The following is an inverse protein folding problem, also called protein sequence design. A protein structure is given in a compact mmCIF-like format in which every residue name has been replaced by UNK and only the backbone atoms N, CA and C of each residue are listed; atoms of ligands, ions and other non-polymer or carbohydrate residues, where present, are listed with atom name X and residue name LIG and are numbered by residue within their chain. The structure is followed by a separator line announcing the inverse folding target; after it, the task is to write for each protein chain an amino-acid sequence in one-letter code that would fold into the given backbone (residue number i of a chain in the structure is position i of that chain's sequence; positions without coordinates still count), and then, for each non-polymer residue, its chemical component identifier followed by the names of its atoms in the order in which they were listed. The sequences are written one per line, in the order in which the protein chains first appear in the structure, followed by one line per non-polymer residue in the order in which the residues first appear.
data_IF_385834363508
#
_entry.id   IF_385834363508
#
_cell.length_a   1.000
_cell.length_b   1.000
_cell.length_c   1.000
_cell.angle_alpha   90.00
_cell.angle_beta   90.00
_cell.angle_gamma   90.00
#
_symmetry.space_group_name_H-M   'P 1'
#
loop_
_entity.id
_entity.type
_entity.pdbx_description
1 polymer ?
#
# COMPACT_ATOMS: atom_id res chain seq x y z
N UNK A 1 -16.81 -0.85 11.84
CA UNK A 1 -15.50 -1.07 10.60
C UNK A 1 -14.09 -1.66 11.70
N UNK A 2 -13.28 -2.12 11.22
CA UNK A 2 -12.10 -2.65 11.73
C UNK A 2 -11.17 -1.59 11.69
N UNK A 3 -10.87 -0.97 12.57
CA UNK A 3 -9.32 -0.35 12.97
C UNK A 3 -8.24 -0.65 12.30
N UNK A 4 -7.86 0.06 11.33
CA UNK A 4 -6.27 -0.42 10.90
C UNK A 4 -5.30 -0.97 11.89
N UNK A 5 -4.77 -2.01 11.66
CA UNK A 5 -3.68 -1.91 12.81
C UNK A 5 -2.15 -1.70 12.63
N UNK A 6 -2.20 -1.26 11.63
CA UNK A 6 -0.67 0.31 11.21
C UNK A 6 -1.10 1.35 11.94
N UNK A 7 0.18 1.92 12.27
CA UNK A 7 -0.24 4.01 12.66
C UNK A 7 0.18 4.38 11.87
N UNK A 8 -0.45 5.48 11.29
CA UNK A 8 -0.76 6.34 10.48
C UNK A 8 -1.92 6.49 9.35
N UNK A 9 -1.82 7.55 8.99
CA UNK A 9 -3.45 8.10 7.73
C UNK A 9 -3.56 7.27 7.10
N UNK A 10 -4.43 6.81 6.47
CA UNK A 10 -4.17 6.25 4.87
C UNK A 10 -4.41 7.93 4.17
N UNK A 11 -3.93 7.54 2.56
CA UNK A 11 -3.18 8.20 1.72
C UNK A 11 -4.51 8.66 1.14
N UNK A 12 -4.43 10.50 1.02
CA UNK A 12 -5.22 10.98 0.61
C UNK A 12 -5.06 11.87 -0.77
N UNK A 13 -5.90 11.12 -2.25
CA UNK A 13 -5.91 11.75 -3.53
C UNK A 13 -6.01 13.57 -3.58
N UNK A 14 -5.15 14.02 -4.25
CA UNK A 14 -5.43 15.49 -4.43
C UNK A 14 -5.52 15.64 -5.90
N UNK A 15 -6.93 16.62 -6.18
CA UNK A 15 -6.56 17.11 -7.93
C UNK A 15 -6.79 18.43 -8.51
N UNK A 16 -5.72 18.65 -9.26
CA UNK A 16 -5.48 19.37 -9.43
C UNK A 16 -6.06 20.39 -10.96
N UNK A 17 -7.09 20.96 -11.27
CA UNK A 17 -7.63 21.44 -12.42
C UNK A 17 -6.93 22.54 -12.55
N UNK A 18 -5.79 22.57 -13.67
CA UNK A 18 -5.14 23.38 -14.68
C UNK A 18 -5.96 23.60 -15.93
N UNK A 19 -5.72 24.72 -16.03
CA UNK A 19 -6.30 25.30 -16.86
C UNK A 19 -5.36 26.33 -17.17
N UNK A 20 -5.52 26.79 -18.92
CA UNK A 20 -5.06 28.03 -19.90
C UNK A 20 -5.07 29.49 -18.53
N UNK A 21 -4.11 30.48 -17.99
CA UNK A 21 -4.88 30.93 -17.62
C UNK A 21 -4.43 32.09 -18.32
N UNK A 22 -4.17 32.50 -19.45
CA UNK A 22 -4.42 33.87 -20.14
C UNK A 22 -6.21 34.46 -20.50
N UNK A 23 -6.33 35.48 -19.53
CA UNK A 23 -7.62 36.43 -19.97
C UNK A 23 -7.43 37.02 -21.11
N UNK A 24 -7.65 38.57 -21.32
CA UNK A 24 -7.70 38.92 -22.40
C UNK A 24 -8.83 38.91 -23.34
N UNK A 25 -8.80 40.12 -24.43
CA UNK A 25 -9.82 39.70 -25.54
C UNK A 25 -10.71 38.78 -26.12
N UNK A 26 -10.06 37.45 -25.95
CA UNK A 26 -10.14 36.18 -25.72
C UNK A 26 -11.20 35.48 -24.84
N UNK A 27 -10.67 35.91 -23.29
CA UNK A 27 -10.84 35.20 -22.26
C UNK A 27 -11.05 33.45 -22.10
N UNK A 28 -9.99 33.33 -22.81
CA UNK A 28 -9.81 31.68 -23.04
C UNK A 28 -10.12 30.73 -21.81
N UNK A 29 -9.75 31.46 -20.49
CA UNK A 29 -9.62 30.90 -19.39
C UNK A 29 -11.22 30.51 -18.36
N UNK A 30 -11.51 31.71 -19.09
CA UNK A 30 -13.59 32.21 -18.89
C UNK A 30 -13.94 31.20 -19.33
N UNK A 31 -13.90 30.51 -21.13
CA UNK A 31 -14.41 29.34 -21.77
C UNK A 31 -14.18 28.18 -21.27
N UNK A 32 -12.95 27.94 -20.50
CA UNK A 32 -12.77 26.81 -20.03
C UNK A 32 -13.11 26.27 -18.44
N UNK A 33 -13.31 27.45 -17.73
CA UNK A 33 -13.09 26.86 -16.40
C UNK A 33 -14.14 25.65 -16.01
N UNK A 34 -15.62 26.09 -16.39
CA UNK A 34 -16.00 25.01 -15.77
C UNK A 34 -16.22 23.26 -16.17
N UNK A 35 -15.34 23.12 -17.31
CA UNK A 35 -14.78 22.17 -18.27
C UNK A 35 -13.85 21.46 -17.03
N UNK A 36 -13.14 22.21 -16.69
CA UNK A 36 -11.41 22.02 -15.76
C UNK A 36 -12.28 21.62 -14.47
N UNK A 37 -13.10 22.33 -14.45
CA UNK A 37 -13.79 22.05 -12.98
C UNK A 37 -14.50 20.90 -12.96
N UNK A 38 -15.02 20.64 -14.02
CA UNK A 38 -15.95 19.41 -14.24
C UNK A 38 -15.43 18.00 -14.46
N UNK A 39 -14.25 17.86 -15.10
CA UNK A 39 -13.12 17.20 -15.27
C UNK A 39 -12.67 16.43 -13.79
N UNK A 40 -12.00 17.61 -13.22
CA UNK A 40 -11.40 17.37 -11.52
C UNK A 40 -13.12 16.62 -11.00
N UNK A 41 -14.35 17.25 -10.76
CA UNK A 41 -14.94 16.52 -10.16
C UNK A 41 -15.84 15.23 -10.07
N UNK A 42 -15.61 15.23 -11.93
CA UNK A 42 -15.81 13.78 -12.17
C UNK A 42 -14.70 12.83 -12.15
N UNK A 43 -13.29 12.89 -12.04
CA UNK A 43 -12.29 11.98 -11.60
C UNK A 43 -12.56 12.05 -10.17
N UNK A 44 -13.13 12.94 -9.29
CA UNK A 44 -12.71 12.28 -7.91
C UNK A 44 -13.99 11.73 -7.52
N UNK A 45 -15.08 11.62 -8.41
CA UNK A 45 -16.44 11.02 -8.27
C UNK A 45 -15.98 9.35 -8.38
N UNK A 46 -15.01 9.48 -9.11
CA UNK A 46 -14.75 7.66 -9.97
C UNK A 46 -14.05 7.16 -8.71
N UNK A 47 -12.93 8.26 -8.12
CA UNK A 47 -12.29 7.88 -7.35
C UNK A 47 -13.17 7.24 -6.30
N UNK A 48 -13.77 8.31 -5.89
CA UNK A 48 -14.88 7.78 -4.42
C UNK A 48 -15.51 6.46 -4.38
N UNK A 49 -16.09 6.44 -5.04
CA UNK A 49 -17.31 5.30 -5.70
C UNK A 49 -16.53 4.23 -5.94
N UNK A 50 -15.00 4.12 -6.78
CA UNK A 50 -14.58 2.64 -6.83
C UNK A 50 -13.34 2.73 -6.44
N UNK A 51 -12.77 3.17 -5.53
CA UNK A 51 -11.75 2.95 -4.69
C UNK A 51 -11.25 2.87 -3.04
N UNK A 52 -11.47 1.85 -2.64
CA UNK A 52 -10.92 1.78 -1.00
C UNK A 52 -9.69 1.64 -0.13
N UNK A 53 -9.89 2.13 1.17
CA UNK A 53 -8.76 1.16 1.88
C UNK A 53 -8.77 0.10 2.10
N UNK A 54 -7.69 -0.39 2.82
CA UNK A 54 -8.01 -1.71 3.16
C UNK A 54 -8.88 -2.52 4.48
N UNK A 55 -9.32 -1.08 5.15
CA UNK A 55 -10.44 -1.33 6.31
C UNK A 55 -11.87 -1.14 5.45
N UNK A 56 -11.72 -1.51 3.90
CA UNK A 56 -13.50 -0.91 2.92
C UNK A 56 -13.86 0.56 3.08
N UNK A 57 -13.17 1.40 3.96
CA UNK A 57 -13.71 2.55 3.51
C UNK A 57 -13.57 3.37 2.03
N UNK A 58 -14.00 4.13 1.87
CA UNK A 58 -14.25 5.04 0.31
C UNK A 58 -12.48 5.93 0.54
N UNK A 59 -11.71 6.29 -0.74
CA UNK A 59 -11.00 6.89 -0.51
C UNK A 59 -10.87 8.40 -0.28
N UNK A 60 -10.56 8.87 0.10
CA UNK A 60 -10.50 10.89 0.59
C UNK A 60 -9.87 11.37 -0.53
N UNK A 61 -10.59 12.06 -1.33
CA UNK A 61 -10.55 12.86 -2.47
C UNK A 61 -10.72 14.17 -1.88
N UNK A 62 -9.69 15.01 -2.52
CA UNK A 62 -9.46 16.45 -2.04
C UNK A 62 -9.52 17.58 -3.57
N UNK A 63 -9.91 18.26 -4.13
CA UNK A 63 -9.96 19.19 -5.40
C UNK A 63 -8.97 20.92 -4.22
N UNK A 64 -8.36 21.12 -5.45
CA UNK A 64 -7.85 22.80 -5.80
C UNK A 64 -9.72 23.81 -5.43
N UNK A 65 -9.16 24.69 -4.60
CA UNK A 65 -10.08 25.43 -4.41
C UNK A 65 -10.74 26.21 -5.79
N UNK A 66 -9.87 26.55 -6.55
CA UNK A 66 -9.80 27.25 -7.72
C UNK A 66 -9.13 26.26 -8.88
N UNK A 67 -9.46 27.25 -10.56
CA UNK A 67 -8.65 25.98 -11.62
C UNK A 67 -7.44 26.46 -11.23
N UNK A 68 -6.39 26.14 -11.43
CA UNK A 68 -4.82 26.30 -11.64
C UNK A 68 -4.03 27.06 -13.02
N UNK A 69 -3.80 28.14 -13.36
CA UNK A 69 -3.48 28.92 -14.48
C UNK A 69 -2.47 29.48 -14.32
N UNK A 70 -2.09 29.95 -13.06
CA UNK A 70 -0.77 30.46 -12.72
C UNK A 70 0.02 30.33 -11.22
N UNK A 71 1.04 30.70 -11.34
CA UNK A 71 1.80 29.74 -9.55
C UNK A 71 1.15 30.62 -8.71
N UNK A 72 0.53 31.56 -8.59
CA UNK A 72 -0.16 31.94 -7.26
C UNK A 72 -1.45 30.94 -6.77
N UNK A 73 -1.91 30.47 -7.99
CA UNK A 73 -2.98 29.26 -7.88
C UNK A 73 -2.05 27.72 -7.34
N UNK A 74 -1.05 28.02 -8.34
CA UNK A 74 -0.32 26.50 -8.07
C UNK A 74 -0.32 26.39 -6.36
N UNK A 75 0.34 27.53 -5.98
CA UNK A 75 0.92 27.84 -4.61
C UNK A 75 0.01 27.61 -3.51
N UNK A 76 -1.34 27.84 -3.89
CA UNK A 76 -2.58 28.09 -2.94
C UNK A 76 -2.76 26.79 -3.10
N UNK A 77 -2.88 25.70 -4.06
CA UNK A 77 -3.19 24.39 -4.20
C UNK A 77 -2.26 23.53 -3.05
N UNK A 78 -1.16 23.92 -3.46
CA UNK A 78 -0.13 22.88 -2.71
C UNK A 78 0.08 23.31 -1.60
N UNK A 79 -0.51 24.53 -0.63
CA UNK A 79 -0.40 24.83 0.12
C UNK A 79 -1.76 24.05 1.13
N UNK A 80 -2.65 24.07 0.49
CA UNK A 80 -4.39 23.54 0.92
C UNK A 80 -4.03 21.98 0.73
N UNK A 81 -3.10 21.33 0.26
CA UNK A 81 -2.71 19.90 -0.37
C UNK A 81 -1.75 19.84 1.09
N UNK A 82 -0.86 20.44 1.28
CA UNK A 82 -0.08 19.97 2.97
C UNK A 82 -0.82 20.00 3.83
N UNK A 83 -1.92 21.03 3.89
CA UNK A 83 -2.80 20.89 5.50
C UNK A 83 -3.85 19.47 5.20
N UNK A 84 -4.18 19.48 4.04
CA UNK A 84 -5.12 17.89 3.83
C UNK A 84 -4.25 16.88 4.12
N UNK A 85 -2.68 16.59 3.85
CA UNK A 85 -2.09 15.49 4.00
C UNK A 85 -1.87 14.48 2.56
N UNK A 86 -2.13 15.51 1.68
CA UNK A 86 -2.52 15.17 0.10
C UNK A 86 -0.82 14.32 -0.02
N UNK A 87 -0.98 12.91 -0.26
CA UNK A 87 -0.11 11.83 -0.69
C UNK A 87 -0.16 11.65 -2.39
N UNK A 88 -1.35 11.77 -2.94
CA UNK A 88 -1.67 11.37 -4.68
C UNK A 88 -1.84 12.20 -5.05
N UNK A 89 -1.06 13.18 -6.65
CA UNK A 89 -2.09 14.05 -6.56
C UNK A 89 -2.49 13.33 -8.48
N UNK A 90 -3.27 13.88 -9.29
CA UNK A 90 -3.84 14.06 -10.60
C UNK A 90 -3.86 15.31 -10.95
N UNK A 91 -3.16 15.57 -11.74
CA UNK A 91 -3.64 16.84 -12.43
C UNK A 91 -4.84 16.64 -13.65
N UNK A 92 -5.61 17.42 -13.98
CA UNK A 92 -6.96 17.24 -15.37
C UNK A 92 -6.44 18.09 -15.65
N UNK A 93 -6.47 18.42 -16.90
CA UNK A 93 -6.38 19.51 -18.20
C UNK A 93 -7.32 19.69 -19.45
N UNK A 94 -8.80 20.31 -19.96
CA UNK A 94 -9.00 19.92 -21.00
C UNK A 94 -8.18 20.70 -21.88
N UNK A 95 -7.07 21.00 -21.79
CA UNK A 95 -6.17 22.07 -22.47
C UNK A 95 -4.90 22.28 -22.47
N UNK A 96 -4.28 23.41 -23.24
CA UNK A 96 -2.90 23.64 -23.16
C UNK A 96 -2.95 24.86 -21.80
N UNK A 97 -1.33 24.39 -21.29
CA UNK A 97 -0.91 25.08 -19.92
C UNK A 97 0.32 25.74 -19.80
N UNK A 98 0.59 26.18 -19.01
CA UNK A 98 1.46 26.90 -18.82
C UNK A 98 2.48 25.86 -17.94
N UNK A 99 3.14 24.78 -18.44
CA UNK A 99 3.72 23.68 -17.69
C UNK A 99 4.35 23.58 -16.29
N UNK A 100 5.31 24.42 -16.49
CA UNK A 100 6.39 24.68 -14.91
C UNK A 100 5.73 25.26 -14.26
N UNK A 101 4.37 26.56 -14.44
CA UNK A 101 3.74 27.14 -13.51
C UNK A 101 2.94 26.43 -12.86
N UNK A 102 2.62 24.98 -13.77
CA UNK A 102 1.23 24.94 -12.89
C UNK A 102 1.05 23.18 -12.33
N UNK A 103 2.27 23.34 -12.47
CA UNK A 103 2.81 21.91 -12.67
C UNK A 103 2.89 21.24 -10.55
N UNK A 104 2.78 19.98 -10.34
CA UNK A 104 3.20 19.21 -9.01
C UNK A 104 4.70 19.51 -8.94
N UNK A 105 5.14 20.47 -8.18
CA UNK A 105 6.41 20.23 -8.20
C UNK A 105 6.66 19.61 -6.68
N UNK A 106 5.87 19.01 -5.82
CA UNK A 106 6.22 18.22 -4.67
C UNK A 106 6.94 17.19 -4.88
N UNK A 107 8.08 16.73 -4.25
CA UNK A 107 8.77 15.33 -4.77
C UNK A 107 8.07 14.01 -3.90
N UNK A 108 7.45 14.68 -3.00
CA UNK A 108 6.94 13.53 -2.38
C UNK A 108 5.39 12.47 -2.92
N UNK A 109 4.57 13.33 -3.67
CA UNK A 109 3.57 12.85 -3.97
C UNK A 109 4.01 12.36 -5.28
N UNK A 110 2.88 11.40 -5.29
CA UNK A 110 2.87 10.19 -6.27
C UNK A 110 1.92 10.85 -7.34
N UNK A 111 2.56 11.23 -8.53
CA UNK A 111 2.10 12.10 -9.63
C UNK A 111 1.18 11.65 -10.87
N UNK A 112 -0.33 11.64 -11.33
CA UNK A 112 -0.56 11.69 -12.70
C UNK A 112 -0.71 12.92 -13.20
N UNK A 113 -0.78 12.74 -15.09
CA UNK A 113 -1.53 13.79 -15.76
C UNK A 113 -2.56 13.42 -16.41
N UNK A 114 -3.96 13.63 -16.39
CA UNK A 114 -4.76 13.63 -17.54
C UNK A 114 -4.86 14.89 -18.17
N UNK A 115 -4.67 14.46 -19.52
CA UNK A 115 -4.62 15.45 -20.49
C UNK A 115 -6.24 14.92 -21.37
N UNK A 116 -7.02 15.46 -21.58
CA UNK A 116 -8.17 15.37 -22.32
C UNK A 116 -7.68 15.73 -23.77
N UNK A 117 -8.10 14.73 -24.71
CA UNK A 117 -8.02 14.19 -26.09
C UNK A 117 -8.81 14.90 -26.74
N UNK A 118 -8.73 16.12 -26.90
CA UNK A 118 -10.02 17.33 -27.81
C UNK A 118 -9.66 17.58 -29.05
N UNK A 119 -10.28 17.65 -29.66
CA UNK A 119 -10.55 17.87 -31.24
C UNK A 119 -9.76 19.64 -31.23
N UNK A 120 -10.44 20.27 -30.85
CA UNK A 120 -9.84 22.17 -30.55
C UNK A 120 -8.43 22.45 -29.48
N UNK A 121 -8.71 22.23 -28.42
CA UNK A 121 -7.92 22.51 -27.06
C UNK A 121 -7.02 21.29 -26.72
N UNK A 122 -6.14 20.54 -26.93
CA UNK A 122 -6.23 19.37 -26.60
C UNK A 122 -5.11 19.45 -25.91
N UNK A 123 -5.63 18.90 -24.35
CA UNK A 123 -4.70 19.09 -23.15
C UNK A 123 -3.84 17.72 -22.84
N UNK A 124 -4.24 16.28 -24.22
CA UNK A 124 -2.79 16.00 -24.46
C UNK A 124 -1.66 16.49 -24.50
N UNK A 125 -1.85 17.50 -25.43
CA UNK A 125 -0.27 18.40 -25.77
C UNK A 125 0.25 18.82 -24.57
N UNK A 126 -0.52 19.77 -23.41
CA UNK A 126 0.41 19.69 -22.03
C UNK A 126 0.41 18.47 -21.69
N UNK A 127 -0.10 17.56 -21.66
CA UNK A 127 0.51 16.17 -21.10
C UNK A 127 1.72 16.27 -21.68
N UNK A 128 2.11 15.81 -22.71
CA UNK A 128 3.60 15.32 -23.21
C UNK A 128 5.04 17.00 -22.98
N UNK A 129 4.24 18.15 -23.08
CA UNK A 129 5.09 18.89 -22.72
C UNK A 129 5.59 18.23 -21.11
N UNK A 130 4.62 18.66 -20.07
CA UNK A 130 5.12 18.72 -18.55
C UNK A 130 5.45 17.34 -18.06
N UNK A 131 4.46 16.15 -18.75
CA UNK A 131 5.40 15.10 -18.29
C UNK A 131 7.14 15.03 -18.70
N UNK A 132 7.74 15.38 -19.91
CA UNK A 132 9.21 16.05 -20.46
C UNK A 132 9.78 16.61 -18.77
N UNK A 133 9.09 17.98 -18.79
CA UNK A 133 9.67 18.36 -17.69
C UNK A 133 9.65 18.33 -16.24
N UNK A 134 8.54 16.98 -16.05
CA UNK A 134 8.49 16.44 -14.94
C UNK A 134 10.17 15.35 -14.94
N UNK A 135 10.12 14.61 -15.83
CA UNK A 135 11.41 13.88 -16.17
C UNK A 135 12.66 14.36 -16.11
N UNK A 136 12.69 15.48 -16.36
CA UNK A 136 13.87 16.96 -16.50
C UNK A 136 14.14 17.18 -15.00
N UNK A 137 13.06 17.51 -14.18
CA UNK A 137 13.10 17.77 -12.80
C UNK A 137 13.23 16.55 -12.16
N UNK A 138 13.49 15.31 -12.44
CA UNK A 138 13.42 13.87 -11.42
C UNK A 138 12.03 13.50 -10.72
N UNK A 139 10.92 14.12 -10.98
CA UNK A 139 9.86 13.90 -10.33
C UNK A 139 8.84 13.21 -11.23
N UNK A 140 8.93 12.09 -11.09
CA UNK A 140 8.17 11.03 -12.01
C UNK A 140 6.41 11.32 -11.72
N UNK A 141 6.24 11.18 -13.28
CA UNK A 141 4.16 11.00 -13.60
C UNK A 141 4.30 10.42 -14.02
N UNK A 142 2.83 10.12 -14.10
CA UNK A 142 2.32 8.88 -15.27
C UNK A 142 1.22 9.61 -15.69
N UNK A 143 1.21 9.65 -17.51
CA UNK A 143 0.29 9.91 -17.85
C UNK A 143 -0.80 9.24 -18.81
N UNK A 144 -1.78 10.08 -18.53
CA UNK A 144 -2.94 9.44 -19.13
C UNK A 144 -3.90 10.63 -19.84
N UNK A 145 -4.97 9.52 -21.36
CA UNK A 145 -5.18 10.29 -22.24
C UNK A 145 -6.26 9.46 -22.80
N UNK A 146 -7.17 9.68 -23.63
CA UNK A 146 -7.90 8.78 -24.30
C UNK A 146 -7.37 8.28 -25.74
N UNK A 147 -7.54 7.01 -26.10
CA UNK A 147 -7.36 6.74 -27.46
C UNK A 147 -8.01 7.11 -28.33
N UNK A 148 -9.32 7.26 -28.63
CA UNK A 148 -10.35 8.31 -29.16
C UNK A 148 -10.04 9.98 -29.18
N UNK A 149 -10.67 10.09 -30.51
CA UNK A 149 -10.44 12.47 -30.05
C UNK A 149 -11.60 12.76 -29.67
N UNK A 150 -11.73 12.90 -28.48
CA UNK A 150 -13.34 13.45 -28.34
C UNK A 150 -13.62 15.30 -28.69
N UNK A 151 -14.62 15.23 -29.46
CA UNK A 151 -15.26 16.73 -29.71
C UNK A 151 -15.40 17.70 -28.17
N UNK A 152 -14.82 18.88 -28.76
CA UNK A 152 -14.63 19.95 -27.11
C UNK A 152 -15.41 20.32 -26.37
N UNK A 153 -16.67 20.02 -26.43
CA UNK A 153 -17.85 19.72 -25.42
C UNK A 153 -18.04 18.61 -25.01
N UNK A 154 -17.45 17.28 -25.16
CA UNK A 154 -17.65 16.16 -24.60
C UNK A 154 -16.65 16.42 -23.37
N UNK A 155 -17.99 15.98 -21.97
CA UNK A 155 -17.24 15.79 -20.68
C UNK A 155 -17.32 14.62 -20.25
N UNK A 156 -17.75 13.30 -20.93
CA UNK A 156 -17.79 12.22 -20.38
C UNK A 156 -16.41 11.41 -19.88
N UNK A 157 -15.80 10.46 -19.40
CA UNK A 157 -14.92 9.59 -19.48
C UNK A 157 -14.77 8.47 -20.13
N UNK A 158 -14.02 8.22 -21.34
CA UNK A 158 -13.69 7.46 -22.09
C UNK A 158 -13.44 6.37 -21.13
N UNK A 159 -14.02 5.39 -21.51
CA UNK A 159 -13.76 3.79 -21.06
C UNK A 159 -12.33 3.45 -20.53
N UNK A 160 -11.28 3.70 -21.73
CA UNK A 160 -10.21 2.91 -21.51
C UNK A 160 -9.07 4.59 -20.56
N UNK A 161 -9.96 5.54 -20.45
CA UNK A 161 -9.30 6.72 -19.76
C UNK A 161 -9.78 6.34 -18.23
N UNK A 162 -11.20 5.69 -17.98
CA UNK A 162 -11.28 5.52 -16.61
C UNK A 162 -10.66 4.44 -16.31
N UNK A 163 -10.46 3.19 -16.75
CA UNK A 163 -9.58 1.91 -16.17
C UNK A 163 -8.10 2.80 -15.99
N UNK A 164 -7.50 3.38 -16.90
CA UNK A 164 -6.04 4.16 -16.91
C UNK A 164 -5.91 5.17 -15.33
N UNK A 165 -7.21 5.66 -15.27
CA UNK A 165 -7.27 6.41 -13.59
C UNK A 165 -7.49 5.62 -12.67
N UNK A 166 -8.30 4.22 -13.00
CA UNK A 166 -8.52 3.04 -11.38
C UNK A 166 -7.16 2.63 -11.60
N UNK A 167 -6.97 2.37 -12.43
CA UNK A 167 -5.59 1.50 -12.08
C UNK A 167 -4.43 2.39 -11.46
N UNK A 168 -4.43 3.18 -12.21
CA UNK A 168 -3.19 4.70 -11.61
C UNK A 168 -3.41 4.70 -10.02
N UNK A 169 -5.26 4.86 -9.62
CA UNK A 169 -5.65 5.41 -8.00
C UNK A 169 -5.09 4.33 -7.11
N UNK A 170 -5.50 2.64 -7.92
CA UNK A 170 -5.34 1.91 -6.90
C UNK A 170 -3.61 1.36 -6.72
N UNK A 171 -2.51 1.87 -7.42
CA UNK A 171 -1.39 1.59 -7.53
C UNK A 171 -1.03 2.64 -6.47
N UNK A 172 -1.11 4.04 -6.92
CA UNK A 172 -0.95 4.84 -6.00
C UNK A 172 -1.29 4.57 -5.03
N UNK A 173 -2.71 4.26 -4.04
CA UNK A 173 -3.19 3.93 -2.69
C UNK A 173 -2.15 3.56 -2.27
N UNK A 174 -1.61 2.10 -2.83
CA UNK A 174 -1.12 1.09 -2.12
C UNK A 174 0.32 1.32 -1.94
N UNK A 175 1.14 2.28 -2.76
CA UNK A 175 2.03 2.63 -2.55
C UNK A 175 2.08 3.82 -1.56
N UNK A 176 1.30 4.74 -1.34
CA UNK A 176 1.22 5.38 -0.51
C UNK A 176 1.27 4.65 0.92
N UNK A 177 0.33 4.09 0.97
CA UNK A 177 -0.09 3.19 2.17
C UNK A 177 1.22 2.48 2.80
N UNK A 178 2.08 2.45 2.05
CA UNK A 178 3.27 2.36 2.39
C UNK A 178 4.52 2.78 3.19
N UNK A 179 4.43 4.33 2.92
CA UNK A 179 4.81 5.05 3.84
C UNK A 179 5.10 5.17 5.53
N UNK A 180 5.85 5.14 5.91
CA UNK A 180 5.94 5.27 7.32
C UNK A 180 5.90 3.84 8.11
N UNK A 181 5.75 2.50 7.03
CA UNK A 181 5.52 1.55 7.86
C UNK A 181 6.63 0.95 7.89
N UNK A 182 6.94 -0.11 8.30
CA UNK A 182 8.06 -1.16 8.20
C UNK A 182 8.18 -2.93 7.55
N UNK A 183 8.90 -3.07 6.93
CA UNK A 183 9.06 -4.93 6.53
C UNK A 183 10.22 -5.38 7.75
N UNK A 184 9.50 -6.19 8.13
CA UNK A 184 10.09 -6.60 9.27
C UNK A 184 10.94 -8.38 8.75
N UNK A 185 12.21 -8.21 8.97
CA UNK A 185 12.89 -9.46 8.75
C UNK A 185 12.94 -10.45 9.76
N UNK A 186 12.61 -11.36 9.95
CA UNK A 186 12.75 -12.36 10.89
C UNK A 186 14.21 -13.30 10.17
N UNK A 187 15.35 -13.19 11.03
CA UNK A 187 16.01 -13.85 10.50
C UNK A 187 16.40 -13.06 9.74
N UNK A 188 17.19 -13.89 8.32
CA UNK A 188 18.30 -13.29 7.12
C UNK A 188 17.84 -14.16 5.90
N UNK A 189 19.14 -14.24 4.84
CA UNK A 189 18.92 -14.87 3.54
C UNK A 189 18.54 -16.86 3.49
N UNK A 190 17.10 -16.92 3.28
CA UNK A 190 16.99 -18.04 3.39
C UNK A 190 18.09 -19.06 1.90
N UNK A 191 18.74 -19.92 2.92
CA UNK A 191 19.52 -20.48 1.49
C UNK A 191 20.27 -20.16 0.79
N UNK A 192 20.28 -18.69 0.82
CA UNK A 192 20.66 -17.89 -0.46
C UNK A 192 20.08 -17.59 -1.57
N UNK A 193 19.02 -17.94 -1.00
CA UNK A 193 17.82 -18.00 -2.58
C UNK A 193 18.21 -16.33 -2.63
N UNK A 194 18.42 -15.52 -3.83
CA UNK A 194 18.72 -14.14 -3.99
C UNK A 194 17.25 -13.79 -3.89
N UNK A 195 16.13 -14.10 -4.53
CA UNK A 195 14.51 -13.25 -3.89
C UNK A 195 14.61 -12.75 -2.26
N UNK A 196 15.56 -13.97 -1.32
CA UNK A 196 15.62 -13.08 -0.25
C UNK A 196 16.29 -12.21 0.46
N UNK A 197 16.83 -11.48 -0.41
CA UNK A 197 18.04 -10.85 0.10
C UNK A 197 17.09 -9.40 -0.36
N UNK A 198 16.95 -8.72 0.64
CA UNK A 198 16.45 -7.43 0.66
C UNK A 198 17.69 -6.24 0.16
N UNK A 199 16.96 -5.06 -0.65
CA UNK A 199 17.84 -3.86 -0.57
C UNK A 199 16.77 -3.14 -0.16
N UNK A 200 17.86 -2.83 0.90
CA UNK A 200 17.10 -1.69 2.31
C UNK A 200 17.30 -0.13 1.22
N UNK A 201 17.87 0.39 1.38
CA UNK A 201 17.96 1.47 0.13
C UNK A 201 17.22 1.91 -1.21
N UNK A 202 16.35 0.35 -1.57
CA UNK A 202 15.17 0.50 -3.04
C UNK A 202 14.43 0.85 -1.73
N UNK A 203 13.61 -0.06 -0.76
CA UNK A 203 12.47 -0.31 -0.10
C UNK A 203 12.23 1.84 0.68
N UNK A 204 13.24 1.76 1.04
CA UNK A 204 13.31 2.93 2.27
C UNK A 204 13.25 4.35 1.05
N UNK A 205 14.39 4.39 -0.13
CA UNK A 205 13.70 5.27 -0.93
C UNK A 205 12.51 5.29 -2.34
N UNK A 206 12.34 4.33 -2.37
CA UNK A 206 10.96 4.01 -3.54
C UNK A 206 9.85 3.90 -2.62
N UNK A 207 9.98 3.21 -1.47
CA UNK A 207 8.32 3.06 -0.93
C UNK A 207 8.25 3.85 0.60
N UNK A 208 9.46 4.73 0.97
CA UNK A 208 9.41 5.39 2.02
C UNK A 208 9.07 3.75 3.44
N UNK A 209 9.43 3.18 3.42
CA UNK A 209 9.39 1.63 4.32
C UNK A 209 10.65 1.79 4.94
N UNK A 210 10.72 1.59 6.51
CA UNK A 210 11.93 1.13 6.98
C UNK A 210 12.33 -0.32 6.70
N UNK A 211 13.52 -0.88 6.75
CA UNK A 211 13.90 -2.53 6.91
C UNK A 211 14.29 -2.40 8.18
N UNK A 212 13.36 -3.56 9.24
CA UNK A 212 14.21 -3.83 10.76
C UNK A 212 14.23 -5.32 10.27
N UNK A 213 15.15 -5.35 11.56
CA UNK A 213 15.92 -6.68 11.31
C UNK A 213 15.92 -7.33 12.91
N UNK A 214 15.41 -8.74 13.55
CA UNK A 214 15.02 -9.13 14.45
C UNK A 214 15.51 -10.95 14.17
N UNK A 215 16.21 -11.59 14.74
CA UNK A 215 16.83 -12.77 14.94
C UNK A 215 15.66 -13.48 15.48
N UNK A 216 15.97 -14.85 14.78
CA UNK A 216 14.56 -15.90 15.17
C UNK A 216 14.80 -16.03 16.51
N UNK A 217 16.23 -15.93 17.44
CA UNK A 217 16.07 -16.34 18.82
C UNK A 217 14.90 -16.24 19.37
N UNK A 218 14.50 -14.57 19.09
CA UNK A 218 13.80 -13.95 19.62
C UNK A 218 12.46 -14.86 20.09
N UNK A 219 12.45 -15.26 18.78
CA UNK A 219 10.76 -16.07 18.67
C UNK A 219 10.96 -17.26 20.07
N UNK A 220 12.28 -17.75 20.18
CA UNK A 220 12.12 -18.77 21.07
C UNK A 220 11.89 -18.20 22.12
N UNK A 221 12.68 -16.91 22.58
CA UNK A 221 13.12 -16.50 23.73
C UNK A 221 11.85 -16.06 24.27
N UNK A 222 10.73 -15.55 23.40
CA UNK A 222 9.70 -15.36 23.41
C UNK A 222 8.98 -16.57 24.39
N UNK A 223 8.93 -17.28 23.41
CA UNK A 223 7.93 -18.22 23.95
C UNK A 223 8.39 -19.17 25.43
N UNK A 224 9.62 -19.59 25.33
CA UNK A 224 10.95 -19.51 26.98
C UNK A 224 10.02 -18.54 27.83
N UNK A 225 10.07 -17.52 27.82
CA UNK A 225 10.19 -16.81 29.10
C UNK A 225 8.87 -15.80 28.84
N UNK A 226 7.38 -16.90 28.11
CA UNK A 226 6.48 -16.15 27.99
C UNK A 226 6.17 -15.37 28.02
N UNK A 227 6.54 -14.24 26.65
CA UNK A 227 6.58 -12.74 26.30
C UNK A 227 5.78 -12.85 25.45
N UNK A 228 4.36 -13.46 25.16
CA UNK A 228 3.28 -13.00 24.39
C UNK A 228 2.18 -13.29 25.30
N UNK A 229 0.72 -12.85 24.61
CA UNK A 229 -0.30 -12.83 25.17
C UNK A 229 -0.75 -13.73 25.25
N UNK A 230 -0.92 -14.73 26.39
CA UNK A 230 -1.61 -16.11 26.73
C UNK A 230 -3.25 -16.47 26.66
N UNK A 231 -3.60 -15.31 26.53
CA UNK A 231 -4.90 -15.56 27.05
C UNK A 231 -5.52 -15.58 24.91
N UNK A 232 -4.81 -14.78 23.99
CA UNK A 232 -4.60 -14.70 22.89
C UNK A 232 -4.10 -16.18 22.30
N UNK A 233 -3.29 -16.20 22.43
CA UNK A 233 -2.68 -17.60 22.05
C UNK A 233 -3.94 -18.91 22.39
N UNK A 234 -4.15 -19.19 23.80
CA UNK A 234 -5.42 -19.66 24.01
C UNK A 234 -6.81 -19.69 22.65
N UNK A 235 -6.93 -18.56 22.64
CA UNK A 235 -7.98 -18.18 21.86
C UNK A 235 -7.66 -18.88 20.21
N UNK A 236 -6.01 -18.79 20.25
CA UNK A 236 -5.98 -18.54 18.74
C UNK A 236 -5.73 -20.01 18.42
N UNK A 237 -5.29 -20.73 19.69
CA UNK A 237 -5.15 -22.27 19.64
C UNK A 237 -6.19 -23.26 19.39
N UNK A 238 -7.40 -22.90 20.28
CA UNK A 238 -8.43 -23.32 20.36
C UNK A 238 -9.46 -23.45 18.94
N UNK A 239 -9.39 -21.96 18.52
CA UNK A 239 -9.49 -21.81 17.08
C UNK A 239 -9.41 -22.59 15.66
N UNK A 240 -7.91 -22.61 15.95
CA UNK A 240 -7.31 -23.46 14.97
C UNK A 240 -7.57 -24.85 14.82
N UNK A 241 -7.72 -25.26 16.15
CA UNK A 241 -8.44 -26.88 16.33
C UNK A 241 -9.69 -27.30 15.85
N UNK A 242 -10.41 -26.49 15.86
CA UNK A 242 -12.07 -26.71 15.70
C UNK A 242 -11.86 -25.73 14.31
N UNK A 243 -11.05 -25.31 13.66
CA UNK A 243 -11.14 -24.43 12.12
C UNK A 243 -10.50 -25.30 10.82
N UNK A 244 -9.72 -25.70 11.73
CA UNK A 244 -8.24 -26.03 10.31
C UNK A 244 -8.85 -27.63 10.45
N UNK A 245 -8.04 -28.14 9.14
CA UNK A 245 -8.69 -29.59 8.80
C UNK A 245 -6.70 -30.22 8.81
N UNK A 246 -7.39 -30.93 9.47
CA UNK A 246 -5.59 -31.97 9.68
C UNK A 246 -5.59 -32.94 8.73
N UNK A 247 -4.42 -33.13 8.30
CA UNK A 247 -4.04 -33.79 7.17
C UNK A 247 -4.16 -35.32 7.81
N UNK A 248 -3.32 -35.81 6.65
CA UNK A 248 -2.63 -37.33 6.82
C UNK A 248 -1.10 -36.96 6.97
N UNK A 249 -0.08 -37.72 7.79
CA UNK A 249 1.39 -37.66 7.43
C UNK A 249 1.33 -38.80 6.46
N UNK A 250 2.41 -38.48 5.26
CA UNK A 250 2.76 -39.14 4.21
C UNK A 250 4.01 -40.26 4.46
N UNK A 251 4.84 -39.29 5.49
CA UNK A 251 5.72 -40.22 5.92
C UNK A 251 5.76 -41.57 5.81
N UNK A 252 6.68 -42.32 5.94
CA UNK A 252 6.98 -43.85 6.40
C UNK A 252 6.72 -44.17 7.71
N UNK A 253 6.09 -45.12 8.36
CA UNK A 253 6.00 -44.97 9.87
C UNK A 253 7.01 -44.95 10.74
N UNK A 254 8.26 -45.27 10.31
CA UNK A 254 9.30 -45.12 11.11
C UNK A 254 9.74 -43.54 11.26
N UNK A 255 9.06 -42.69 10.22
CA UNK A 255 9.94 -41.07 10.83
C UNK A 255 8.39 -40.37 11.12
N UNK A 256 7.47 -41.11 11.39
CA UNK A 256 6.16 -40.50 11.77
C UNK A 256 6.75 -40.06 13.21
N UNK A 257 6.29 -39.00 13.56
CA UNK A 257 5.69 -38.24 15.00
C UNK A 257 4.74 -39.07 15.85
N UNK A 258 4.79 -39.27 17.35
CA UNK A 258 3.65 -39.27 17.86
C UNK A 258 2.90 -38.66 17.94
N UNK A 259 1.56 -38.94 18.03
CA UNK A 259 0.67 -38.06 18.27
C UNK A 259 1.19 -36.81 19.46
N UNK A 260 1.35 -36.97 19.94
CA UNK A 260 2.18 -36.36 21.30
C UNK A 260 2.97 -35.33 20.89
N UNK A 261 4.29 -35.47 20.16
CA UNK A 261 4.86 -34.59 19.47
C UNK A 261 4.19 -33.83 18.86
N UNK A 262 3.28 -34.17 17.42
CA UNK A 262 2.49 -33.91 16.63
C UNK A 262 1.86 -32.58 17.05
N UNK A 263 0.79 -32.54 18.29
CA UNK A 263 -0.15 -31.98 19.19
C UNK A 263 1.64 -31.12 19.88
N UNK A 264 2.63 -31.15 20.08
CA UNK A 264 3.47 -30.02 20.97
C UNK A 264 3.93 -29.19 19.61
N UNK A 265 3.54 -30.03 18.21
CA UNK A 265 4.73 -28.58 17.29
C UNK A 265 3.26 -27.98 17.05
N UNK A 266 2.13 -28.43 16.85
CA UNK A 266 0.81 -27.60 16.51
C UNK A 266 0.93 -26.64 17.27
N UNK A 267 1.00 -26.46 18.58
CA UNK A 267 1.05 -25.66 19.89
C UNK A 267 1.93 -24.80 19.12
N UNK A 268 3.45 -25.12 19.11
CA UNK A 268 4.71 -24.30 18.60
C UNK A 268 4.32 -23.22 17.45
N UNK A 269 3.64 -24.26 16.41
CA UNK A 269 3.39 -23.15 15.32
C UNK A 269 2.16 -22.14 15.60
N UNK A 270 1.43 -22.45 16.39
CA UNK A 270 0.14 -21.41 16.87
C UNK A 270 0.59 -20.45 17.71
N UNK A 271 1.91 -20.76 18.38
CA UNK A 271 2.26 -19.57 19.52
C UNK A 271 3.35 -19.14 18.43
N UNK A 272 3.74 -19.52 17.64
CA UNK A 272 4.81 -18.21 16.44
C UNK A 272 4.20 -17.63 15.89
N UNK A 273 2.62 -18.20 15.28
CA UNK A 273 1.75 -16.94 14.91
C UNK A 273 1.67 -15.87 15.87
N UNK A 274 1.46 -16.17 17.04
CA UNK A 274 0.96 -14.93 17.48
C UNK A 274 1.83 -14.36 18.18
N UNK A 275 3.04 -15.01 18.38
CA UNK A 275 4.48 -13.57 18.38
C UNK A 275 4.84 -12.51 17.27
N UNK A 276 4.69 -13.89 16.24
CA UNK A 276 4.70 -12.91 14.87
C UNK A 276 4.16 -11.63 14.62
N UNK A 277 2.69 -11.73 14.94
CA UNK A 277 1.58 -11.12 14.71
C UNK A 277 1.87 -9.98 15.97
N UNK A 278 2.63 -10.29 17.15
CA UNK A 278 2.92 -8.90 17.91
C UNK A 278 3.93 -8.24 17.72
N UNK A 279 5.43 -8.97 17.20
CA UNK A 279 6.59 -8.80 16.61
C UNK A 279 6.44 -7.17 15.46
N UNK A 280 5.06 -7.57 15.25
CA UNK A 280 4.48 -7.22 13.57
C UNK A 280 3.63 -5.64 13.95
N UNK A 281 3.18 -5.45 15.10
CA UNK A 281 2.18 -4.71 15.98
C UNK A 281 2.12 -4.18 17.07
N UNK A 282 3.17 -4.58 17.80
CA UNK A 282 2.73 -4.77 19.38
C UNK A 282 1.75 -5.55 19.98
N UNK A 283 1.84 -5.39 21.09
CA UNK A 283 0.87 -5.98 22.02
C UNK A 283 0.91 -5.25 23.41
N UNK A 284 -0.42 -4.78 23.55
CA UNK A 284 -0.71 -4.16 25.22
C UNK A 284 -0.79 -4.84 26.33
N UNK A 285 -1.10 -5.90 26.02
CA UNK A 285 -1.12 -6.84 27.25
C UNK A 285 -0.23 -7.62 28.26
N UNK A 286 1.09 -7.26 27.57
CA UNK A 286 1.98 -7.51 27.81
C UNK A 286 2.60 -7.30 29.47
N UNK A 287 3.09 -8.30 30.06
CA UNK A 287 3.40 -7.68 31.26
C UNK A 287 4.22 -6.34 31.82
N UNK A 288 3.76 -5.77 32.26
CA UNK A 288 4.50 -4.26 32.12
C UNK A 288 6.06 -4.13 32.36
N UNK A 289 6.69 -5.52 32.61
CA UNK A 289 8.04 -5.26 32.43
C UNK A 289 8.99 -6.24 31.45
N UNK A 290 8.34 -6.01 30.45
CA UNK A 290 8.17 -6.16 28.40
C UNK A 290 8.08 -5.20 28.00
N UNK A 291 7.79 -3.83 28.33
CA UNK A 291 7.33 -2.50 27.70
C UNK A 291 8.22 -2.36 26.04
N UNK A 292 9.22 -2.81 26.48
CA UNK A 292 9.97 -2.91 24.85
C UNK A 292 9.70 -3.74 23.73
N UNK A 293 9.05 -5.30 24.30
CA UNK A 293 8.54 -6.18 23.16
C UNK A 293 7.16 -5.76 23.44
N UNK A 294 6.16 -4.88 24.03
CA UNK A 294 5.30 -4.82 23.79
C UNK A 294 5.11 -3.54 22.81
N UNK A 295 5.98 -3.10 21.81
CA UNK A 295 5.77 -1.81 20.99
C UNK A 295 5.53 -2.28 19.61
N UNK A 296 6.60 -3.10 19.25
CA UNK A 296 6.14 -4.05 18.13
C UNK A 296 7.06 -3.08 17.10
N UNK A 297 7.01 -3.42 15.76
CA UNK A 297 7.63 -2.61 14.80
C UNK A 297 6.68 -2.28 13.43
N UNK A 298 5.28 -1.84 13.77
CA UNK A 298 4.50 -1.41 12.71
C UNK A 298 4.53 -1.78 11.31
N UNK A 299 5.10 -2.87 11.30
CA UNK A 299 5.27 -3.32 9.83
C UNK A 299 3.95 -4.45 9.12
N UNK A 300 3.82 -3.99 7.63
CA UNK A 300 3.14 -3.92 6.94
C UNK A 300 2.94 -5.30 6.55
N UNK A 301 4.35 -5.68 6.04
CA UNK A 301 4.51 -7.24 5.92
C UNK A 301 5.89 -8.10 6.79
N UNK A 302 6.15 -9.12 6.45
CA UNK A 302 7.30 -9.77 7.38
C UNK A 302 7.64 -10.69 6.48
N UNK A 303 8.80 -10.93 6.58
CA UNK A 303 9.40 -12.20 6.14
C UNK A 303 9.83 -12.86 7.31
N UNK A 304 10.03 -14.45 6.90
CA UNK A 304 10.56 -15.44 8.23
C UNK A 304 11.85 -16.40 7.49
N UNK A 305 12.89 -16.39 8.04
CA UNK A 305 13.93 -17.45 7.16
C UNK A 305 13.74 -18.57 6.87
N UNK A 306 13.09 -19.31 8.00
CA UNK A 306 12.10 -20.83 7.87
C UNK A 306 13.11 -21.54 7.62
N UNK A 307 14.13 -21.70 6.98
CA UNK A 307 14.37 -22.89 6.12
C UNK A 307 16.13 -23.27 6.71
N UNK A 308 16.56 -24.46 6.42
CA UNK A 308 17.66 -25.22 7.40
C UNK A 308 18.00 -25.12 8.61
N UNK A 309 18.73 -24.41 9.45
CA UNK A 309 18.75 -24.11 10.53
C UNK A 309 17.82 -24.10 11.34
N UNK A 310 16.33 -23.08 10.91
CA UNK A 310 15.43 -23.67 11.97
C UNK A 310 14.39 -24.74 11.60
N UNK A 311 14.48 -25.35 10.59
CA UNK A 311 13.77 -26.60 10.14
C UNK A 311 14.19 -27.89 10.65
N UNK A 312 15.78 -27.50 10.67
CA UNK A 312 16.42 -28.71 11.25
C UNK A 312 16.46 -28.82 12.58
N UNK A 313 15.94 -28.06 13.84
CA UNK A 313 15.46 -28.19 15.00
C UNK A 313 14.41 -27.54 15.52
N UNK A 314 13.03 -27.08 14.43
CA UNK A 314 11.93 -26.28 14.85
C UNK A 314 10.89 -26.78 13.82
N UNK A 315 9.76 -26.91 14.17
CA UNK A 315 8.40 -26.70 13.13
C UNK A 315 8.82 -25.86 11.87
N UNK A 316 8.45 -25.93 10.73
CA UNK A 316 8.73 -24.65 9.93
C UNK A 316 7.31 -23.71 9.78
N UNK A 317 7.50 -22.34 9.27
CA UNK A 317 6.62 -21.32 9.15
C UNK A 317 5.64 -20.97 8.84
N UNK A 318 4.96 -22.20 7.77
CA UNK A 318 3.88 -22.91 6.30
C UNK A 318 2.58 -22.46 7.22
N UNK A 319 2.32 -23.07 8.39
CA UNK A 319 0.83 -22.87 8.98
C UNK A 319 0.90 -21.14 9.33
N UNK A 320 1.57 -21.01 10.22
CA UNK A 320 1.85 -19.56 10.63
C UNK A 320 1.33 -18.84 9.31
N UNK A 321 2.10 -18.65 8.32
CA UNK A 321 2.07 -17.60 7.36
C UNK A 321 0.83 -17.83 7.10
N UNK A 322 -0.32 -19.10 6.90
CA UNK A 322 -1.42 -19.44 6.25
C UNK A 322 -2.47 -18.60 7.35
N UNK A 323 -2.02 -19.38 8.34
CA UNK A 323 -2.98 -18.35 9.86
C UNK A 323 -2.81 -17.30 9.44
N UNK A 324 -1.70 -15.78 8.85
CA UNK A 324 -1.28 -14.77 9.11
C UNK A 324 -1.73 -14.01 8.01
N UNK A 325 -1.98 -14.87 6.89
CA UNK A 325 -2.13 -13.71 5.61
C UNK A 325 -4.02 -14.06 5.17
N UNK A 326 -4.47 -14.16 5.74
CA UNK A 326 -6.02 -14.59 5.88
C UNK A 326 -6.52 -13.61 6.19
N UNK A 327 -7.93 -13.26 5.90
CA UNK A 327 -8.49 -12.04 6.30
C UNK A 327 -9.29 -11.59 7.45
N UNK A 328 -9.17 -12.96 8.10
CA UNK A 328 -9.91 -13.61 9.31
C UNK A 328 -9.23 -14.18 10.06
N UNK A 329 -9.44 -14.26 11.63
CA UNK A 329 -8.53 -14.52 12.48
C UNK A 329 -9.48 -15.60 13.58
N UNK A 330 -9.16 -15.87 14.86
CA UNK A 330 -10.08 -16.19 16.16
C UNK A 330 -10.44 -14.69 16.51
N UNK A 331 -10.35 -13.64 16.33
CA UNK A 331 -11.03 -12.59 16.55
C UNK A 331 -11.77 -12.26 15.91
N UNK A 332 -11.93 -12.88 14.34
CA UNK A 332 -13.01 -12.11 13.51
C UNK A 332 -12.26 -11.84 12.47
N UNK A 333 -12.87 -10.59 11.63
CA UNK A 333 -12.73 -10.52 9.83
C UNK A 333 -11.42 -9.33 10.47
N UNK A 334 -10.53 -8.94 9.90
CA UNK A 334 -9.46 -8.40 9.67
C UNK A 334 -8.29 -8.15 8.39
N UNK A 335 -7.57 -6.54 8.75
CA UNK A 335 -6.44 -7.15 7.55
C UNK A 335 -5.20 -8.26 7.75
N UNK A 336 -4.76 -8.43 6.62
CA UNK A 336 -4.41 -9.50 6.47
C UNK A 336 -2.61 -9.27 7.42
N UNK A 337 -1.94 -9.93 7.87
CA UNK A 337 -0.60 -9.71 8.64
C UNK A 337 0.24 -10.54 7.38
N UNK A 338 0.65 -10.11 6.03
CA UNK A 338 1.63 -10.46 5.22
C UNK A 338 2.72 -11.09 5.67
N UNK A 339 2.86 -12.32 5.76
CA UNK A 339 4.04 -13.24 6.24
C UNK A 339 4.60 -13.91 5.02
N UNK A 340 5.97 -14.05 4.57
CA UNK A 340 6.31 -15.07 3.85
C UNK A 340 7.15 -15.96 4.43
N UNK A 341 7.34 -16.68 4.31
CA UNK A 341 7.87 -18.01 5.12
C UNK A 341 9.73 -18.09 4.20
N UNK A 342 9.94 -18.32 4.48
CA UNK A 342 11.31 -18.05 3.16
C UNK A 342 11.76 -17.19 2.74
N UNK A 343 11.53 -15.85 3.63
CA UNK A 343 11.56 -14.02 3.36
C UNK A 343 11.71 -13.91 1.99
N UNK A 344 10.73 -14.18 1.12
CA UNK A 344 10.86 -14.16 -0.29
C UNK A 344 9.97 -12.24 -0.34
N UNK A 345 10.95 -11.59 -0.53
CA UNK A 345 10.59 -10.24 -0.27
C UNK A 345 10.39 -9.69 -1.58
N UNK A 346 11.02 -10.30 -3.10
CA UNK A 346 10.69 -10.00 -4.02
C UNK A 346 9.52 -10.17 -4.50
N UNK A 347 8.39 -11.45 -4.23
CA UNK A 347 7.30 -12.05 -4.12
C UNK A 347 6.34 -10.88 -3.55
N UNK A 348 6.76 -10.48 -2.69
CA UNK A 348 5.66 -9.44 -1.69
C UNK A 348 5.63 -8.42 -2.09
N UNK A 349 6.20 -7.59 -3.45
CA UNK A 349 6.33 -6.60 -3.76
C UNK A 349 5.84 -6.12 -5.50
N UNK A 350 5.95 -7.72 -5.86
CA UNK A 350 5.76 -8.13 -6.98
C UNK A 350 4.79 -8.96 -7.10
N UNK A 351 3.62 -9.56 -6.33
CA UNK A 351 2.71 -10.44 -6.21
C UNK A 351 1.48 -9.56 -6.38
N UNK A 352 0.58 -9.78 -7.65
CA UNK A 352 -0.73 -9.06 -7.53
C UNK A 352 -1.16 -8.99 -6.13
N UNK A 353 -2.24 -7.95 -5.79
CA UNK A 353 -3.23 -8.35 -5.31
C UNK A 353 -3.88 -9.33 -4.98
N UNK A 354 -4.37 -10.16 -4.03
CA UNK A 354 -5.48 -11.25 -4.26
C UNK A 354 -6.60 -10.93 -4.47
N UNK A 355 -6.45 -9.01 -5.06
CA UNK A 355 -7.90 -9.16 -5.19
C UNK A 355 -7.99 -8.73 -6.85
N UNK A 356 -7.05 -9.24 -7.79
CA UNK A 356 -6.81 -8.97 -8.97
C UNK A 356 -6.77 -10.20 -9.94
N UNK A 357 -7.06 -11.58 -8.84
CA UNK A 357 -7.59 -12.78 -9.40
C UNK A 357 -9.01 -13.29 -9.21
#
# INVERSE_FOLDING_TARGET
MAKSRLIGSYPVIGIRPTIDGRRGALDVRGSLEDQTMNMAKSAAKLFEENLRYSNGESVKVVIADTTIGRVGESAACADKFRKEGVDITLTVTPCWCYGAETMDMDPQTIKAVWGFNGTERPGAVYLASVLATHAQKGLPAFGIYGHDVQEADDTSIPEDVKEKLLRFGRAAVAAASMRGKSYLQIGSVTMGIGGSIIDSDFIESYLGMRVESVDEVEIIRRMTEGIYDHAEFEKALKWAKETCKIGWDKNPEELQFSAEKKEEQFEFVVKMAVIIKELMNGCDNLDPKFSEEAIGHNALAAGFQGQRQWTDFYPNGDFAEAMLNTSFDWNGAREPYILATENDVCLLYTSPSPRDS
#
